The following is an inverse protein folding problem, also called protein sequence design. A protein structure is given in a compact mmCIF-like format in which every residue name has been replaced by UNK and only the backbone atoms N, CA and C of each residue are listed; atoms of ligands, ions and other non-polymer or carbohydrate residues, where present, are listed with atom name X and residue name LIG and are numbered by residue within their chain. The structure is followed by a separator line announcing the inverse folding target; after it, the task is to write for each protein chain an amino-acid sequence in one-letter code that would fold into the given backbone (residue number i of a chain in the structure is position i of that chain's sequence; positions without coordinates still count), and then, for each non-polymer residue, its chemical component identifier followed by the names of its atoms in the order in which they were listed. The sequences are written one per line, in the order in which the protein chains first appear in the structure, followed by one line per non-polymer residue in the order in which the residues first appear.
data_IF_208824153706
#
_entry.id   IF_208824153706
#
_cell.length_a   1.000
_cell.length_b   1.000
_cell.length_c   1.000
_cell.angle_alpha   90.00
_cell.angle_beta   90.00
_cell.angle_gamma   90.00
#
_symmetry.space_group_name_H-M   'P 1'
#
loop_
_entity.id
_entity.type
_entity.pdbx_description
1 polymer ?
#
# COMPACT_ATOMS: atom_id res chain seq x y z
N UNK A 1 -9.08 11.15 -1.40
CA UNK A 1 -8.20 10.47 -2.19
C UNK A 1 -8.36 9.12 -2.63
N UNK A 2 -7.81 8.90 -4.14
CA UNK A 2 -7.73 7.83 -4.40
C UNK A 2 -5.61 7.54 -4.10
N UNK A 3 -5.17 6.13 -3.14
CA UNK A 3 -4.11 6.50 -3.35
C UNK A 3 -3.63 5.06 -4.34
N UNK A 4 -2.52 5.25 -4.91
CA UNK A 4 -2.07 3.76 -5.41
C UNK A 4 -0.50 3.79 -5.50
N UNK A 5 -0.18 2.81 -4.72
CA UNK A 5 1.10 2.18 -4.73
C UNK A 5 2.38 2.70 -4.39
N UNK A 6 2.22 3.77 -3.62
CA UNK A 6 3.25 5.06 -3.15
C UNK A 6 4.19 4.15 -1.69
N UNK A 7 5.09 4.31 -1.68
CA UNK A 7 6.36 3.92 -0.55
C UNK A 7 5.56 4.97 0.78
N UNK A 8 5.43 4.14 1.69
CA UNK A 8 4.69 4.98 3.00
C UNK A 8 6.04 5.63 4.49
N UNK A 9 6.67 4.27 4.61
CA UNK A 9 7.86 4.37 5.58
C UNK A 9 9.40 3.80 4.89
N UNK A 10 10.23 4.27 3.83
CA UNK A 10 10.73 4.49 3.69
C UNK A 10 11.89 3.32 4.50
N UNK A 11 11.68 3.65 5.41
CA UNK A 11 12.23 2.33 6.97
C UNK A 11 12.55 1.34 6.75
N UNK A 12 10.93 1.15 6.70
CA UNK A 12 10.36 -0.21 6.57
C UNK A 12 10.34 -0.70 5.14
N UNK A 13 10.53 -0.26 3.87
CA UNK A 13 10.51 -0.87 2.88
C UNK A 13 11.87 -1.46 2.37
N UNK A 14 13.19 -1.51 2.34
CA UNK A 14 14.10 -1.97 1.52
C UNK A 14 14.70 -2.68 2.82
N UNK A 15 14.34 -2.29 4.25
CA UNK A 15 15.33 -3.59 5.31
C UNK A 15 14.45 -4.90 5.49
N UNK A 16 15.38 -6.07 5.29
CA UNK A 16 14.83 -7.33 5.37
C UNK A 16 13.28 -7.56 6.62
N UNK A 17 12.45 -7.30 5.61
CA UNK A 17 11.41 -7.39 6.83
C UNK A 17 10.16 -8.53 6.57
N UNK A 18 10.68 -9.53 7.84
CA UNK A 18 9.42 -10.58 7.53
C UNK A 18 7.92 -10.59 7.82
N UNK A 19 7.78 -9.41 8.02
CA UNK A 19 6.24 -9.34 8.52
C UNK A 19 5.61 -8.78 7.13
N UNK A 20 6.62 -8.00 6.67
CA UNK A 20 5.88 -7.85 4.99
C UNK A 20 6.48 -8.66 3.83
N UNK A 21 7.48 -9.67 4.23
CA UNK A 21 7.40 -10.71 3.33
C UNK A 21 5.78 -11.99 3.17
N UNK A 22 5.68 -12.16 4.99
CA UNK A 22 4.23 -12.65 4.87
C UNK A 22 3.41 -12.05 4.23
N UNK A 23 2.98 -11.05 3.53
CA UNK A 23 2.35 -10.42 3.10
C UNK A 23 2.21 -10.31 1.53
N UNK A 24 3.33 -10.24 1.28
CA UNK A 24 3.28 -10.71 -0.49
C UNK A 24 2.72 -11.80 -0.77
N UNK A 25 1.92 -11.40 -1.97
CA UNK A 25 1.10 -12.50 -3.16
C UNK A 25 1.89 -13.67 -3.90
N UNK A 26 3.16 -13.64 -3.28
CA UNK A 26 4.01 -14.29 -4.54
C UNK A 26 5.13 -14.39 -3.90
N UNK A 27 5.96 -15.53 -4.47
CA UNK A 27 7.36 -15.85 -3.74
C UNK A 27 8.65 -14.85 -4.25
N UNK A 28 8.40 -14.13 -5.45
CA UNK A 28 9.01 -13.32 -6.26
C UNK A 28 9.22 -11.82 -5.21
N UNK A 29 7.71 -11.62 -5.32
CA UNK A 29 7.68 -10.32 -4.56
C UNK A 29 8.32 -10.78 -3.02
N UNK A 30 7.72 -11.71 -2.43
CA UNK A 30 8.54 -12.29 -0.82
C UNK A 30 10.09 -12.22 -0.92
N UNK A 31 10.51 -12.69 -2.10
CA UNK A 31 11.86 -12.75 -2.07
C UNK A 31 12.67 -11.25 -2.03
N UNK A 32 11.71 -10.19 -3.12
CA UNK A 32 12.43 -9.06 -3.18
C UNK A 32 12.44 -8.26 -2.04
N UNK A 33 11.57 -8.39 -1.78
CA UNK A 33 11.18 -7.96 0.04
C UNK A 33 12.27 -8.29 1.00
N UNK A 34 12.95 -9.74 1.07
CA UNK A 34 13.78 -10.00 1.49
C UNK A 34 15.04 -9.94 1.60
N UNK A 35 15.62 -9.70 0.20
CA UNK A 35 16.84 -9.49 -0.44
C UNK A 35 17.17 -8.20 0.00
N UNK A 36 16.54 -7.18 0.46
CA UNK A 36 16.78 -5.52 -0.17
C UNK A 36 17.45 -5.61 -1.58
N UNK A 37 18.05 -4.46 -1.89
CA UNK A 37 18.61 -4.26 -2.98
C UNK A 37 20.19 -4.19 -2.41
N UNK A 38 20.29 -5.09 -2.29
CA UNK A 38 22.16 -5.50 -1.50
C UNK A 38 23.43 -4.70 -2.29
N UNK A 39 23.37 -3.43 -2.55
CA UNK A 39 24.88 -3.23 -3.39
C UNK A 39 24.41 -1.63 -4.08
N UNK A 40 22.98 -1.14 -4.01
CA UNK A 40 22.92 -0.48 -4.61
C UNK A 40 21.96 0.75 -3.86
N UNK A 41 21.86 1.92 -4.12
CA UNK A 41 21.18 2.65 -3.15
C UNK A 41 19.64 2.65 -3.76
N UNK A 42 18.41 3.01 -3.04
CA UNK A 42 17.50 2.63 -3.26
C UNK A 42 16.86 3.83 -4.35
N UNK A 43 15.74 4.10 -4.62
CA UNK A 43 15.05 4.75 -5.18
C UNK A 43 14.35 6.51 -4.04
N UNK A 44 14.42 6.01 -3.11
CA UNK A 44 14.36 7.12 -1.87
C UNK A 44 15.79 7.40 -1.72
N UNK A 45 16.97 6.52 -1.49
CA UNK A 45 17.71 7.49 -1.72
C UNK A 45 18.40 8.40 -2.67
N UNK A 46 18.01 7.77 -3.67
CA UNK A 46 18.31 8.69 -4.67
C UNK A 46 18.24 9.68 -5.10
N UNK A 47 16.51 9.50 -4.36
CA UNK A 47 15.34 11.12 -4.37
C UNK A 47 15.86 11.75 -3.15
N UNK A 48 16.62 11.50 -2.31
CA UNK A 48 17.14 11.98 -0.44
C UNK A 48 18.26 12.30 -0.82
N UNK A 49 19.29 11.91 -1.99
CA UNK A 49 21.15 11.99 -2.09
C UNK A 49 21.03 11.04 -0.94
N UNK A 50 21.15 10.52 -0.43
CA UNK A 50 21.96 10.25 0.96
C UNK A 50 21.44 8.90 1.61
N UNK A 51 22.09 7.96 1.98
CA UNK A 51 21.60 6.85 2.56
C UNK A 51 20.51 7.28 3.77
N UNK A 52 19.53 6.34 3.87
CA UNK A 52 18.64 6.63 4.86
C UNK A 52 18.95 6.78 6.14
N UNK A 53 19.69 5.56 6.61
CA UNK A 53 20.25 5.63 7.83
C UNK A 53 20.99 6.97 8.44
N UNK A 54 21.67 7.77 7.72
CA UNK A 54 22.44 9.20 7.78
C UNK A 54 21.53 10.48 7.49
N UNK A 55 20.58 10.32 7.27
CA UNK A 55 20.06 11.42 7.09
C UNK A 55 18.31 10.97 7.57
N UNK A 56 18.36 10.61 9.03
CA UNK A 56 16.78 10.31 9.59
C UNK A 56 15.76 11.08 9.69
N UNK A 57 16.16 12.14 10.45
CA UNK A 57 15.71 13.57 9.99
C UNK A 57 14.99 13.72 8.97
N UNK A 58 15.72 13.71 7.56
CA UNK A 58 15.19 14.03 6.47
C UNK A 58 14.35 13.14 6.15
N UNK A 59 14.67 11.78 6.03
CA UNK A 59 13.54 10.72 6.15
C UNK A 59 12.48 10.84 6.58
N UNK A 60 12.52 11.06 7.79
CA UNK A 60 11.11 11.19 8.47
C UNK A 60 10.42 12.21 8.51
N UNK A 61 10.86 13.68 7.34
CA UNK A 61 10.44 14.52 7.16
C UNK A 61 9.46 14.04 5.55
N UNK A 62 10.04 12.97 4.97
CA UNK A 62 9.49 12.75 3.25
C UNK A 62 8.79 11.51 3.79
N UNK A 63 8.37 10.73 4.66
CA UNK A 63 8.04 9.72 4.75
C UNK A 63 6.50 10.30 5.30
N UNK A 64 5.53 9.81 4.32
CA UNK A 64 3.82 9.92 4.19
C UNK A 64 3.29 9.94 5.64
N UNK A 65 3.39 8.74 6.40
CA UNK A 65 2.80 8.20 7.63
C UNK A 65 3.10 9.57 8.80
N UNK A 66 4.16 10.17 8.66
CA UNK A 66 4.20 11.11 9.38
C UNK A 66 3.40 12.64 9.25
N UNK A 67 2.17 12.59 8.36
CA UNK A 67 1.58 13.50 7.89
C UNK A 67 0.14 13.06 8.17
N UNK A 68 -0.16 11.77 8.43
CA UNK A 68 -1.60 11.02 9.26
C UNK A 68 -1.92 11.74 10.30
N UNK A 69 -3.21 12.20 10.25
CA UNK A 69 -3.58 13.04 11.38
C UNK A 69 -5.17 12.41 11.75
N UNK A 70 -5.85 12.85 12.43
CA UNK A 70 -7.08 13.15 12.84
C UNK A 70 -8.13 13.90 11.63
N UNK A 71 -9.12 13.77 10.60
CA UNK A 71 -10.07 14.83 10.14
C UNK A 71 -8.99 14.78 8.64
N UNK A 72 -8.32 13.54 8.43
CA UNK A 72 -7.56 13.58 6.85
C UNK A 72 -9.53 13.89 5.82
N UNK A 73 -9.21 13.50 4.80
CA UNK A 73 -9.72 13.77 3.56
C UNK A 73 -10.31 11.95 3.56
N UNK A 74 -11.63 11.27 3.40
CA UNK A 74 -11.48 9.88 3.15
C UNK A 74 -10.83 9.08 2.02
N UNK A 75 -9.98 7.99 2.05
CA UNK A 75 -9.11 7.14 1.50
C UNK A 75 -9.67 5.92 0.93
N UNK A 76 -9.55 5.87 -0.48
CA UNK A 76 -8.99 5.06 -1.06
C UNK A 76 -7.94 3.99 -1.65
N UNK A 77 -7.65 3.35 -1.14
CA UNK A 77 -6.28 2.58 -1.00
C UNK A 77 -6.53 1.33 -2.25
N UNK A 78 -5.23 1.33 -3.44
CA UNK A 78 -5.69 -0.05 -4.28
C UNK A 78 -4.20 -0.15 -4.08
N UNK A 79 -4.05 -1.66 -4.34
CA UNK A 79 -2.62 -2.24 -4.46
C UNK A 79 -2.61 -3.42 -4.60
N UNK A 80 -1.57 -3.96 -5.57
CA UNK A 80 -1.33 -5.42 -5.82
C UNK A 80 -0.51 -6.18 -5.19
N UNK A 81 -1.43 -7.29 -4.41
CA UNK A 81 -0.03 -8.19 -3.82
C UNK A 81 0.72 -8.59 -4.38
N UNK A 82 0.93 -9.06 -5.69
CA UNK A 82 2.15 -9.11 -6.57
C UNK A 82 3.45 -7.55 -6.96
N UNK A 83 2.90 -6.67 -5.97
CA UNK A 83 4.06 -5.62 -6.90
C UNK A 83 5.46 -5.68 -6.09
N UNK A 84 6.00 -5.87 -6.55
CA UNK A 84 7.45 -6.16 -6.55
C UNK A 84 8.45 -5.04 -6.40
N UNK A 85 7.90 -4.02 -6.83
CA UNK A 85 8.33 -2.34 -6.21
C UNK A 85 8.32 -1.48 -5.55
N UNK A 86 6.67 -2.11 -4.66
CA UNK A 86 6.36 -1.27 -3.62
C UNK A 86 5.55 -2.49 -2.74
N UNK A 87 6.10 -2.99 -1.63
CA UNK A 87 5.76 -4.15 -1.30
C UNK A 87 4.03 -3.59 -0.93
N UNK A 88 3.06 -4.18 -0.48
CA UNK A 88 1.92 -4.15 0.36
C UNK A 88 1.65 -3.34 1.43
N UNK A 89 2.85 -4.14 2.27
CA UNK A 89 2.77 -3.60 3.62
C UNK A 89 2.82 -2.23 3.69
N UNK A 90 3.49 -1.21 3.04
CA UNK A 90 3.34 0.08 2.65
C UNK A 90 1.82 0.68 2.66
N UNK A 91 1.09 -0.26 2.23
CA UNK A 91 -0.33 0.54 2.23
C UNK A 91 -1.03 0.37 3.48
N UNK A 92 -0.53 -1.46 3.10
CA UNK A 92 -1.38 -1.96 4.80
C UNK A 92 -0.78 -0.76 6.11
N UNK A 93 0.25 -0.45 5.94
CA UNK A 93 1.15 0.95 7.43
C UNK A 93 0.05 2.18 7.11
N UNK A 94 -0.14 2.37 5.81
CA UNK A 94 -0.80 3.82 5.91
C UNK A 94 -3.10 3.67 6.25
N UNK A 95 -3.04 2.17 5.86
CA UNK A 95 -4.61 1.87 6.46
C UNK A 95 -4.58 1.63 7.76
N UNK A 96 -3.54 0.88 8.24
CA UNK A 96 -3.63 1.20 10.10
C UNK A 96 -3.44 2.44 10.61
N UNK A 97 -2.40 3.36 10.14
CA UNK A 97 -2.25 4.66 10.50
C UNK A 97 -3.45 5.49 10.42
N UNK A 98 -4.36 5.69 9.41
CA UNK A 98 -5.03 6.09 9.13
C UNK A 98 -6.54 5.19 10.14
N UNK A 99 -6.99 4.12 10.08
CA UNK A 99 -7.32 4.17 11.10
C UNK A 99 -7.40 3.94 12.47
N UNK A 100 -6.22 4.09 13.00
CA UNK A 100 -5.53 4.58 14.37
C UNK A 100 -6.27 5.66 14.90
N UNK A 101 -6.27 6.39 13.58
CA UNK A 101 -6.43 8.05 13.77
C UNK A 101 -7.65 8.90 13.52
N UNK A 102 -8.62 7.67 13.58
CA UNK A 102 -10.28 7.70 13.09
C UNK A 102 -10.83 8.40 11.61
N UNK A 103 -9.48 8.00 10.58
CA UNK A 103 -9.74 8.67 9.47
C UNK A 103 -10.75 7.78 8.54
N UNK A 104 -11.55 7.84 8.16
CA UNK A 104 -12.33 7.36 6.95
C UNK A 104 -11.44 6.09 5.78
N UNK A 105 -11.22 4.98 5.92
CA UNK A 105 -10.25 4.62 4.62
C UNK A 105 -10.93 3.02 4.31
N UNK A 106 -10.90 3.14 3.02
CA UNK A 106 -11.18 1.81 2.38
C UNK A 106 -9.60 1.19 1.83
N UNK A 107 -9.75 0.24 1.86
CA UNK A 107 -8.52 -0.57 1.12
C UNK A 107 -8.79 -2.03 0.69
N UNK A 108 -8.34 -1.92 -1.03
CA UNK A 108 -8.38 -3.26 -1.29
C UNK A 108 -7.28 -4.01 -2.04
N UNK A 109 -6.82 -4.89 -1.41
CA UNK A 109 -5.47 -5.99 -2.25
C UNK A 109 -5.38 -6.56 -3.04
N UNK A 110 -4.95 -6.54 -4.48
CA UNK A 110 -5.65 -7.38 -5.51
C UNK A 110 -4.55 -8.39 -5.98
N UNK A 111 -4.98 -9.76 -5.89
CA UNK A 111 -4.24 -10.90 -5.94
C UNK A 111 -3.47 -10.79 -7.53
N UNK A 112 -2.18 -11.43 -7.86
CA UNK A 112 -2.00 -10.69 -9.01
C UNK A 112 -1.33 -9.62 -10.02
N UNK A 113 -2.27 -8.67 -8.92
CA UNK A 113 -2.01 -7.40 -9.64
C UNK A 113 -0.14 -6.85 -9.10
N UNK A 114 0.39 -6.30 -10.49
CA UNK A 114 1.96 -6.32 -10.23
C UNK A 114 1.90 -4.58 -9.81
N UNK A 115 2.96 -3.91 -9.77
CA UNK A 115 3.08 -2.47 -10.36
C UNK A 115 2.49 -1.89 -11.25
N UNK A 116 2.07 -1.05 -11.14
CA UNK A 116 1.33 0.01 -11.72
C UNK A 116 0.05 -0.75 -12.80
N UNK A 117 -0.53 -1.88 -12.06
CA UNK A 117 -1.28 -2.77 -12.36
C UNK A 117 -2.48 -1.64 -13.68
N UNK A 118 -3.18 -0.68 -12.54
CA UNK A 118 -3.73 0.26 -13.03
C UNK A 118 -3.42 0.75 -14.80
N UNK A 119 -2.93 0.62 -15.11
CA UNK A 119 -2.73 1.05 -16.44
C UNK A 119 -2.63 -0.09 -17.72
N UNK A 120 -2.40 -1.35 -16.80
CA UNK A 120 -2.94 -2.26 -17.81
C UNK A 120 -4.26 -2.91 -17.75
N UNK A 121 -4.66 -2.85 -19.44
CA UNK A 121 -5.98 -2.75 -19.25
C UNK A 121 -6.81 -4.63 -19.56
N UNK A 122 -6.07 -5.33 -20.25
CA UNK A 122 -5.55 -6.08 -20.31
C UNK A 122 -5.75 -7.24 -18.96
N UNK A 123 -5.05 -6.62 -17.56
CA UNK A 123 -5.04 -7.30 -16.35
C UNK A 123 -6.50 -6.84 -15.56
N UNK A 124 -6.84 -5.48 -15.86
CA UNK A 124 -8.20 -4.79 -15.71
C UNK A 124 -9.35 -5.46 -16.16
N UNK A 125 -9.27 -6.22 -17.64
CA UNK A 125 -10.57 -7.00 -18.17
C UNK A 125 -10.84 -8.40 -17.42
N UNK A 126 -9.63 -8.92 -17.11
CA UNK A 126 -9.28 -9.96 -16.71
C UNK A 126 -9.89 -10.54 -15.13
N UNK A 127 -9.47 -9.63 -14.08
CA UNK A 127 -9.35 -9.65 -12.66
C UNK A 127 -10.98 -9.69 -12.40
N UNK A 128 -11.57 -10.84 -12.44
CA UNK A 128 -12.68 -11.24 -11.40
C UNK A 128 -13.00 -10.72 -10.64
N UNK A 129 -13.81 -9.52 -10.42
CA UNK A 129 -14.47 -8.91 -9.41
C UNK A 129 -14.77 -9.54 -8.04
N UNK A 130 -13.52 -9.57 -6.89
CA UNK A 130 -13.57 -10.05 -5.38
C UNK A 130 -12.86 -9.21 -4.95
N UNK A 131 -13.50 -7.77 -4.79
CA UNK A 131 -12.45 -6.70 -3.84
C UNK A 131 -12.56 -7.06 -2.35
N UNK A 132 -11.37 -7.54 -1.65
CA UNK A 132 -11.15 -7.84 -0.01
C UNK A 132 -10.87 -6.53 0.01
N UNK A 133 -11.87 -6.33 1.09
CA UNK A 133 -11.34 -5.50 1.88
C UNK A 133 -10.72 -5.56 3.33
N UNK A 134 -9.95 -5.02 3.82
CA UNK A 134 -8.96 -5.63 4.76
C UNK A 134 -9.47 -4.88 6.28
N UNK A 135 -10.66 -4.86 7.23
CA UNK A 135 -10.63 -4.47 8.31
C UNK A 135 -9.58 -4.27 9.57
N UNK A 136 -9.44 -3.16 9.60
CA UNK A 136 -8.09 -3.48 10.69
C UNK A 136 -9.73 -3.11 11.94
N UNK A 137 -8.66 -4.27 13.00
CA UNK A 137 -9.46 -3.49 14.14
C UNK A 137 -8.18 -3.89 15.29
N UNK A 138 -8.09 -2.73 16.07
CA UNK A 138 -7.05 -2.54 16.83
C UNK A 138 -6.55 -3.59 18.27
N UNK A 139 -5.48 -4.18 18.26
CA UNK A 139 -4.98 -4.99 18.88
C UNK A 139 -5.67 -7.08 18.25
N UNK A 140 -5.63 -6.84 16.61
CA UNK A 140 -6.43 -7.79 16.56
C UNK A 140 -5.59 -8.04 14.75
N UNK A 141 -5.54 -9.45 14.59
CA UNK A 141 -5.09 -9.69 13.14
C UNK A 141 -5.30 -8.86 11.93
N UNK A 142 -5.50 -8.59 11.07
CA UNK A 142 -5.89 -7.96 9.49
C UNK A 142 -6.82 -8.77 9.54
N UNK A 143 -8.38 -8.53 9.26
CA UNK A 143 -9.34 -9.67 8.72
C UNK A 143 -9.55 -9.46 7.51
N UNK A 144 -9.29 -10.33 6.54
CA UNK A 144 -9.22 -9.82 5.19
C UNK A 144 -10.96 -10.42 5.29
N UNK A 145 -11.73 -9.43 4.39
CA UNK A 145 -13.52 -10.12 4.33
C UNK A 145 -13.70 -9.64 2.69
N UNK A 146 -14.12 -10.66 2.02
CA UNK A 146 -14.97 -10.36 0.75
C UNK A 146 -15.94 -9.56 1.43
N UNK A 147 -15.99 -7.91 0.70
CA UNK A 147 -16.88 -7.31 1.28
C UNK A 147 -18.18 -7.01 0.40
N UNK A 148 -17.55 -7.07 -1.06
CA UNK A 148 -18.32 -7.41 -2.38
C UNK A 148 -17.73 -7.72 -3.65
N UNK A 149 -18.65 -8.28 -4.75
CA UNK A 149 -17.96 -8.17 -6.10
C UNK A 149 -18.03 -7.29 -6.77
N UNK A 150 -17.51 -5.97 -6.85
CA UNK A 150 -17.70 -5.28 -7.53
C UNK A 150 -16.53 -4.83 -8.62
N UNK A 151 -16.25 -4.52 -9.76
CA UNK A 151 -15.28 -3.81 -10.62
C UNK A 151 -14.25 -2.94 -9.87
N UNK A 152 -12.83 -2.64 -10.03
CA UNK A 152 -12.38 -1.35 -10.15
C UNK A 152 -12.71 -0.22 -10.13
N UNK A 153 -13.33 -0.29 -11.18
CA UNK A 153 -14.10 0.75 -11.69
C UNK A 153 -15.05 1.35 -11.05
N UNK A 154 -15.73 0.43 -10.68
CA UNK A 154 -17.16 0.36 -9.99
C UNK A 154 -16.81 1.30 -8.40
N UNK A 155 -15.89 0.49 -7.94
CA UNK A 155 -15.25 0.58 -6.90
C UNK A 155 -14.89 2.34 -6.65
N UNK A 156 -13.91 2.66 -7.21
CA UNK A 156 -13.47 4.49 -7.87
C UNK A 156 -14.89 5.04 -7.82
N UNK A 157 -15.60 4.63 -8.60
CA UNK A 157 -17.14 5.66 -8.79
C UNK A 157 -17.79 5.61 -7.49
N UNK A 158 -18.33 4.64 -7.27
CA UNK A 158 -18.71 4.38 -5.36
C UNK A 158 -18.38 5.43 -4.98
N UNK A 159 -17.12 5.17 -4.71
CA UNK A 159 -16.35 6.19 -3.79
C UNK A 159 -16.17 7.71 -3.73
N UNK A 160 -16.17 8.03 -4.93
CA UNK A 160 -16.32 9.22 -5.38
C UNK A 160 -17.63 10.05 -5.48
N UNK A 161 -18.66 8.77 -5.51
CA UNK A 161 -20.53 9.50 -5.35
C UNK A 161 -20.63 9.51 -3.93
N UNK A 162 -19.54 8.69 -3.05
CA UNK A 162 -19.95 9.07 -1.19
C UNK A 162 -19.29 10.11 -0.79
N UNK A 163 -18.51 10.34 -1.55
CA UNK A 163 -17.71 11.54 -0.77
C UNK A 163 -17.33 12.97 -1.40
N UNK A 164 -18.18 13.17 -2.72
CA UNK A 164 -17.50 14.55 -3.34
C UNK A 164 -19.12 15.07 -3.50
N UNK A 165 -20.04 14.61 -3.13
CA UNK A 165 -21.89 14.77 -3.66
C UNK A 165 -21.81 15.29 -2.03
#
# INVERSE_FOLDING_TARGET
MVEGYGPIDFMQMYYPNEAAAQEAGNEETRRVVMSGEAGQPSREEELLGAPLLEIPDIVSLANPVTYVRRGMPPFLILHGLDDELVPVSQSKLLYRALKETDNSVVACFIKGAKHAFLNDNDFLAKVQDCVYLWKYESGHEDQKTLVKAVSIGQLCLEFFRRNLM
#
